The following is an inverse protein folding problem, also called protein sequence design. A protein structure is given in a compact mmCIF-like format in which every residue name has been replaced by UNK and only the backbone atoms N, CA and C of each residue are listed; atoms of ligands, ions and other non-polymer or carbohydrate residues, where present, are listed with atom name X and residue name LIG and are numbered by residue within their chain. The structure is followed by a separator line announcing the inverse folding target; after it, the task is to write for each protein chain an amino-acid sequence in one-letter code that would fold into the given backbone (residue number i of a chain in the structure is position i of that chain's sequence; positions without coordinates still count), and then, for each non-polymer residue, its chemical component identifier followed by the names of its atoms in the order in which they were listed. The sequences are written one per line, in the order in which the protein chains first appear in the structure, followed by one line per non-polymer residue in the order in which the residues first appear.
data_IF_605405974280
#
_entry.id   IF_605405974280
#
_cell.length_a   1.000
_cell.length_b   1.000
_cell.length_c   1.000
_cell.angle_alpha   90.00
_cell.angle_beta   90.00
_cell.angle_gamma   90.00
#
_symmetry.space_group_name_H-M   'P 1'
#
loop_
_entity.id
_entity.type
_entity.pdbx_description
1 polymer ?
#
# COMPACT_ATOMS: atom_id res chain seq x y z
N UNK A 1 -8.35 -6.50 -1.31
CA UNK A 1 -7.27 -6.33 -2.48
C UNK A 1 -6.53 -5.11 -2.32
N UNK A 2 -5.32 -4.99 -2.84
CA UNK A 2 -3.95 -5.88 -3.38
C UNK A 2 -2.49 -6.52 -2.64
N UNK A 3 -2.25 -7.15 -3.58
CA UNK A 3 -0.22 -7.45 -3.28
C UNK A 3 0.26 -7.04 -1.83
N UNK A 4 -0.23 -7.99 -1.07
CA UNK A 4 1.21 -8.45 -0.17
C UNK A 4 1.95 -9.31 -1.23
N UNK A 5 3.18 -8.86 -1.77
CA UNK A 5 4.17 -10.32 -1.91
C UNK A 5 3.70 -11.13 -1.01
N UNK A 6 3.10 -12.46 -2.07
CA UNK A 6 2.65 -13.55 -1.59
C UNK A 6 3.06 -14.16 -0.70
N UNK A 7 3.19 -13.76 0.91
CA UNK A 7 3.68 -14.58 2.21
C UNK A 7 2.65 -14.62 2.91
N UNK A 8 1.67 -14.72 3.39
CA UNK A 8 0.55 -14.76 3.55
C UNK A 8 0.06 -16.62 4.20
N UNK A 9 1.25 -17.52 3.81
CA UNK A 9 0.88 -18.61 3.50
C UNK A 9 0.43 -19.07 5.77
N UNK A 10 -0.59 -18.93 5.91
CA UNK A 10 -1.57 -19.38 6.93
C UNK A 10 -1.35 -20.57 7.08
N UNK A 11 -0.48 -21.53 6.18
CA UNK A 11 -0.48 -22.90 6.40
C UNK A 11 0.99 -23.00 7.31
N UNK A 12 2.02 -21.99 6.98
CA UNK A 12 3.17 -22.57 6.88
C UNK A 12 3.90 -23.74 6.29
N UNK A 13 3.40 -23.51 4.79
CA UNK A 13 3.50 -25.30 4.08
C UNK A 13 4.81 -24.87 3.71
N UNK A 14 5.81 -25.84 3.37
CA UNK A 14 7.30 -25.33 2.80
C UNK A 14 7.47 -25.48 1.15
N UNK A 15 6.30 -26.41 0.75
CA UNK A 15 6.04 -26.92 -0.66
C UNK A 15 4.94 -25.90 -1.59
N UNK A 16 4.12 -25.16 -0.82
CA UNK A 16 3.35 -24.25 -1.37
C UNK A 16 4.17 -23.01 -1.11
N UNK A 17 4.97 -22.82 -0.33
CA UNK A 17 6.15 -21.54 -0.24
C UNK A 17 7.14 -21.68 -1.53
N UNK A 18 7.78 -23.17 -1.78
CA UNK A 18 8.39 -23.36 -2.54
C UNK A 18 7.99 -22.55 -3.96
N UNK A 19 6.76 -23.08 -4.47
CA UNK A 19 5.66 -23.01 -5.30
C UNK A 19 5.53 -21.82 -5.70
N UNK A 20 4.63 -20.72 -4.87
CA UNK A 20 4.80 -19.05 -5.00
C UNK A 20 6.51 -18.95 -5.58
N UNK A 21 7.11 -18.98 -4.77
CA UNK A 21 8.61 -18.32 -5.23
C UNK A 21 8.83 -18.85 -6.60
N UNK A 22 8.74 -19.82 -6.92
CA UNK A 22 9.19 -20.14 -7.93
C UNK A 22 8.31 -19.28 -9.14
N UNK A 23 6.54 -18.71 -8.36
CA UNK A 23 5.97 -17.81 -9.77
C UNK A 23 6.72 -16.64 -9.56
N UNK A 24 6.88 -16.40 -8.50
CA UNK A 24 7.91 -14.80 -8.46
C UNK A 24 8.87 -14.94 -9.42
N UNK A 25 9.58 -15.43 -9.60
CA UNK A 25 10.91 -15.57 -10.07
C UNK A 25 10.93 -15.33 -11.61
N UNK A 26 9.69 -15.95 -12.28
CA UNK A 26 9.09 -15.45 -13.62
C UNK A 26 8.65 -14.81 -13.96
N UNK A 27 7.47 -14.07 -12.98
CA UNK A 27 6.83 -13.35 -13.07
C UNK A 27 7.18 -11.49 -13.33
N UNK A 28 6.82 -11.17 -14.61
CA UNK A 28 7.58 -10.02 -14.78
C UNK A 28 6.59 -8.82 -13.72
N UNK A 29 7.04 -7.04 -13.44
CA UNK A 29 6.49 -6.04 -12.69
C UNK A 29 5.38 -6.27 -13.40
N UNK A 30 5.49 -5.81 -14.28
CA UNK A 30 4.25 -5.32 -15.65
C UNK A 30 2.84 -6.15 -15.25
N UNK A 31 3.34 -7.66 -14.62
CA UNK A 31 1.84 -8.51 -14.22
C UNK A 31 1.49 -8.79 -13.04
N UNK A 32 2.57 -7.34 -12.00
CA UNK A 32 2.02 -7.28 -10.72
C UNK A 32 1.95 -6.34 -10.15
N UNK A 33 2.12 -5.21 -11.25
CA UNK A 33 1.87 -3.92 -10.53
C UNK A 33 0.39 -3.33 -10.91
N UNK A 34 -0.48 -2.17 -10.42
CA UNK A 34 -1.75 -1.74 -10.85
C UNK A 34 -1.47 -0.35 -11.72
N UNK A 35 -2.81 -0.45 -12.56
CA UNK A 35 -2.67 0.87 -13.47
C UNK A 35 -3.30 2.04 -13.02
N UNK A 36 -4.45 1.44 -12.22
CA UNK A 36 -5.29 2.98 -11.63
C UNK A 36 -5.02 2.92 -10.04
N UNK A 37 -3.98 3.13 -10.11
CA UNK A 37 -3.90 3.73 -8.84
C UNK A 37 -3.93 4.43 -8.29
N UNK A 38 -4.46 4.90 -7.00
CA UNK A 38 -4.92 5.16 -5.40
C UNK A 38 -4.06 6.53 -5.16
N UNK A 39 -3.85 7.80 -5.49
CA UNK A 39 -3.62 9.10 -5.25
C UNK A 39 -4.09 9.69 -4.69
N UNK A 40 -3.55 10.62 -3.73
CA UNK A 40 -4.04 11.59 -2.97
C UNK A 40 -2.78 12.80 -2.97
N UNK A 41 -3.27 14.35 -2.89
CA UNK A 41 -2.27 15.28 -2.83
C UNK A 41 -1.58 15.65 -1.51
N UNK A 42 -0.81 16.48 -1.62
CA UNK A 42 -0.29 16.71 -0.17
C UNK A 42 -0.91 17.51 0.85
N UNK A 43 -1.74 17.87 0.68
CA UNK A 43 -2.52 18.60 1.26
C UNK A 43 -3.80 17.82 1.86
N UNK A 44 -3.60 16.68 1.52
CA UNK A 44 -5.09 15.82 1.97
C UNK A 44 -4.99 15.24 3.39
N UNK A 45 -5.98 15.83 4.06
CA UNK A 45 -5.39 15.47 5.41
C UNK A 45 -5.84 14.38 5.93
N UNK A 46 -5.52 13.94 7.43
CA UNK A 46 -5.28 12.44 7.79
C UNK A 46 -6.23 11.63 7.36
N UNK A 47 -7.58 11.91 8.16
CA UNK A 47 -9.11 11.71 8.02
C UNK A 47 -9.50 11.22 6.30
N UNK A 48 -8.86 12.36 5.17
CA UNK A 48 -9.06 11.97 3.98
C UNK A 48 -8.15 10.52 2.91
N UNK A 49 -6.72 10.72 3.98
CA UNK A 49 -6.20 9.61 3.86
C UNK A 49 -6.90 8.16 4.53
N UNK A 50 -7.23 8.12 5.35
CA UNK A 50 -7.91 6.80 6.32
C UNK A 50 -9.11 6.18 5.36
N UNK A 51 -9.42 7.10 5.20
CA UNK A 51 -11.06 7.17 4.00
C UNK A 51 -10.84 6.20 2.95
N UNK A 52 -9.37 6.74 2.10
CA UNK A 52 -9.14 6.25 1.28
C UNK A 52 -8.30 4.67 1.20
N UNK A 53 -7.70 4.81 2.29
CA UNK A 53 -7.44 3.08 2.52
C UNK A 53 -8.23 2.23 3.02
N UNK A 54 -9.66 2.71 4.11
CA UNK A 54 -10.30 1.48 4.24
C UNK A 54 -11.50 1.54 2.77
N UNK A 55 -11.61 2.75 2.17
CA UNK A 55 -12.46 2.51 0.83
C UNK A 55 -12.08 1.19 -0.47
N UNK A 56 -10.66 1.81 -0.20
CA UNK A 56 -10.20 0.47 -1.60
C UNK A 56 -9.19 -0.18 -0.92
N UNK A 57 -9.45 -0.87 0.08
CA UNK A 57 -8.85 -1.66 1.10
C UNK A 57 -7.01 -1.76 0.91
N UNK A 58 -6.30 -0.36 0.64
CA UNK A 58 -5.41 -0.56 0.63
C UNK A 58 -4.43 -0.21 1.87
N UNK A 59 -3.44 -0.62 2.25
CA UNK A 59 -2.68 -0.18 3.30
C UNK A 59 -2.01 0.94 3.26
N UNK A 60 -0.99 1.43 2.18
CA UNK A 60 -0.30 2.82 1.13
C UNK A 60 -1.19 3.79 0.48
N UNK A 61 -0.48 4.96 0.02
CA UNK A 61 -1.21 6.07 -0.53
C UNK A 61 -0.80 6.52 -1.35
N UNK A 62 -0.19 6.64 -2.43
CA UNK A 62 1.09 7.65 -3.02
C UNK A 62 0.39 9.35 -3.59
N UNK A 63 1.00 10.22 -2.61
CA UNK A 63 1.24 11.52 -2.82
C UNK A 63 1.79 12.00 -3.98
N UNK A 64 0.97 12.45 -4.40
CA UNK A 64 1.71 13.18 -6.17
C UNK A 64 1.01 15.00 -5.72
N UNK A 65 1.78 15.71 -6.60
CA UNK A 65 1.58 17.40 -6.76
C UNK A 65 0.77 17.09 -8.08
N UNK A 66 0.80 18.45 -8.30
CA UNK A 66 -0.66 18.95 -9.70
C UNK A 66 -0.29 18.59 -11.23
N UNK A 67 1.10 18.16 -10.84
CA UNK A 67 1.93 17.13 -12.42
C UNK A 67 1.45 16.21 -12.24
N UNK A 68 0.87 15.29 -11.52
CA UNK A 68 0.97 13.92 -10.66
C UNK A 68 2.34 13.38 -10.76
N UNK A 69 3.37 13.96 -10.83
CA UNK A 69 4.85 13.70 -9.97
C UNK A 69 4.70 12.79 -9.10
N UNK A 70 4.97 11.84 -8.40
CA UNK A 70 4.82 11.22 -7.17
C UNK A 70 6.37 12.38 -5.90
N UNK A 71 5.54 12.49 -5.09
CA UNK A 71 6.30 13.17 -3.57
C UNK A 71 6.58 12.17 -2.79
N UNK A 72 5.76 11.26 -2.57
CA UNK A 72 6.20 10.38 -1.65
C UNK A 72 4.94 8.94 -1.28
N UNK A 73 4.66 8.39 -0.07
CA UNK A 73 3.99 7.27 0.34
C UNK A 73 3.96 7.27 1.90
N UNK A 74 2.26 7.60 1.77
CA UNK A 74 1.90 7.43 3.23
C UNK A 74 1.28 6.15 4.03
N UNK A 75 1.93 5.39 4.65
CA UNK A 75 1.18 3.96 5.04
C UNK A 75 0.46 4.31 6.41
N UNK A 76 -0.33 3.07 6.89
CA UNK A 76 -1.40 2.88 7.66
C UNK A 76 -0.61 3.16 9.23
N UNK A 77 0.74 2.79 9.36
CA UNK A 77 1.42 3.23 10.55
C UNK A 77 1.89 4.76 10.96
N UNK A 78 1.78 5.57 9.50
CA UNK A 78 1.86 6.97 9.44
C UNK A 78 0.66 7.75 9.94
N UNK A 79 -0.48 7.17 9.31
CA UNK A 79 -1.84 7.52 9.33
C UNK A 79 -2.17 7.39 10.99
N UNK A 80 -1.43 6.23 12.06
CA UNK A 80 -1.64 5.81 13.74
C UNK A 80 -1.27 7.10 13.85
N UNK A 81 0.30 7.19 13.84
CA UNK A 81 1.50 8.32 14.36
C UNK A 81 0.87 9.54 14.29
N UNK A 82 0.26 10.14 12.74
CA UNK A 82 0.30 11.52 12.96
C UNK A 82 -1.40 11.81 13.66
N UNK A 83 -1.92 10.67 14.04
CA UNK A 83 -3.49 10.92 14.91
C UNK A 83 -2.48 11.53 16.42
N UNK A 84 -2.18 10.51 16.94
CA UNK A 84 -1.30 10.76 18.12
C UNK A 84 -0.12 12.01 18.14
N UNK A 85 0.40 12.35 17.93
CA UNK A 85 1.33 14.16 17.47
C UNK A 85 0.15 14.88 17.53
N UNK A 86 -1.02 15.16 17.06
CA UNK A 86 -1.92 15.99 17.06
C UNK A 86 -2.54 15.85 18.73
N UNK A 87 -2.68 15.26 19.72
CA UNK A 87 -2.74 15.66 20.92
C UNK A 87 -1.83 16.17 21.72
N UNK A 88 -0.63 16.04 21.39
CA UNK A 88 0.14 16.80 22.38
C UNK A 88 0.68 18.05 21.71
N UNK A 89 0.04 18.71 20.83
CA UNK A 89 -0.39 20.56 20.20
C UNK A 89 -1.31 20.88 21.32
#
# INVERSE_FOLDING_TARGET
LPLSLGLSIKDHDPEKMAEALSDIKEKKVEEAMTENVKILPPDAGLGKIARKMKKHEINRVPIVDEENKLLGLVARADVVKGFWEKEEE
#
